data_IF_454510821400
#
_entry.id   IF_454510821400
#
_cell.length_a   1.000
_cell.length_b   1.000
_cell.length_c   1.000
_cell.angle_alpha   90.00
_cell.angle_beta   90.00
_cell.angle_gamma   90.00
#
_symmetry.space_group_name_H-M   'P 1'
#
loop_
_entity.id
_entity.type
_entity.pdbx_description
1 polymer ?
#
# COMPACT_ATOMS: atom_id res chain seq x y z
N UNK A 1 8.18 25.51 -16.84
CA UNK A 1 7.53 24.91 -16.08
C UNK A 1 8.40 23.35 -15.97
N UNK A 2 9.17 22.73 -14.15
CA UNK A 2 9.60 21.85 -14.48
C UNK A 2 8.50 20.92 -14.59
N UNK A 3 9.32 19.31 -15.18
CA UNK A 3 8.46 18.89 -15.31
C UNK A 3 8.05 17.33 -14.03
N UNK A 4 6.96 17.47 -13.43
CA UNK A 4 6.40 17.23 -12.25
C UNK A 4 5.81 15.74 -12.38
N UNK A 5 6.11 14.60 -11.87
CA UNK A 5 5.25 13.71 -12.37
C UNK A 5 4.80 13.14 -10.51
N UNK A 6 3.41 12.15 -10.26
CA UNK A 6 3.24 11.82 -9.17
C UNK A 6 2.71 10.33 -9.23
N UNK A 7 3.77 9.68 -8.59
CA UNK A 7 3.49 8.22 -8.75
C UNK A 7 2.73 7.59 -6.99
N UNK A 8 1.53 6.49 -7.28
CA UNK A 8 1.24 6.43 -6.13
C UNK A 8 2.25 5.83 -5.22
N UNK A 9 3.07 4.93 -5.27
CA UNK A 9 3.95 3.87 -4.41
C UNK A 9 4.71 3.72 -4.95
N UNK A 10 5.89 3.52 -4.06
CA UNK A 10 7.39 2.60 -4.47
C UNK A 10 7.04 0.94 -4.35
N UNK A 11 6.00 0.47 -4.11
CA UNK A 11 5.48 -0.78 -4.14
C UNK A 11 6.64 -1.56 -2.71
N UNK A 12 6.09 -2.71 -2.52
CA UNK A 12 6.02 -3.85 -1.52
C UNK A 12 7.59 -3.66 -0.88
N UNK A 13 8.27 -4.14 -1.92
CA UNK A 13 9.61 -4.20 -1.36
C UNK A 13 10.34 -3.07 -1.33
N UNK A 14 10.31 -1.86 -1.87
CA UNK A 14 10.51 -0.48 -1.51
C UNK A 14 10.52 -0.18 -0.21
N UNK A 15 9.05 -0.34 0.18
CA UNK A 15 8.71 0.17 1.46
C UNK A 15 9.27 -0.81 2.57
N UNK A 16 8.86 -2.14 2.25
CA UNK A 16 10.29 -3.36 3.15
C UNK A 16 10.84 -2.62 4.13
N UNK A 17 11.78 -1.88 3.01
CA UNK A 17 13.57 -1.38 3.14
C UNK A 17 13.24 -0.23 4.01
N UNK A 18 12.52 0.18 4.14
CA UNK A 18 12.42 1.48 4.74
C UNK A 18 11.76 1.49 6.46
N UNK A 19 10.59 -0.12 6.08
CA UNK A 19 9.97 -0.68 7.04
C UNK A 19 10.81 -1.38 8.40
N UNK A 20 12.23 -1.62 7.60
CA UNK A 20 12.82 -2.13 8.67
C UNK A 20 13.66 -1.05 9.24
N UNK A 21 13.84 0.26 9.30
CA UNK A 21 14.32 1.22 9.75
C UNK A 21 13.18 1.43 10.82
N UNK A 22 12.08 1.22 10.79
CA UNK A 22 11.30 1.73 11.99
C UNK A 22 10.91 0.44 12.64
N UNK A 23 11.16 -0.65 11.95
CA UNK A 23 11.22 -1.93 12.91
C UNK A 23 12.19 -1.47 14.09
N UNK A 24 13.53 -1.34 13.54
CA UNK A 24 14.56 -0.69 14.72
C UNK A 24 14.55 -0.26 15.52
N UNK A 25 14.07 1.36 15.08
CA UNK A 25 13.74 2.84 15.77
C UNK A 25 12.49 2.82 17.03
N UNK A 26 12.18 3.11 17.78
CA UNK A 26 11.20 3.62 18.65
C UNK A 26 10.47 4.76 18.30
N UNK A 27 10.94 5.36 17.58
CA UNK A 27 10.37 6.71 17.33
C UNK A 27 9.21 7.24 17.02
N UNK A 28 8.39 6.40 16.11
CA UNK A 28 7.18 7.35 15.66
C UNK A 28 5.81 6.61 16.54
N UNK A 29 4.91 6.79 17.07
CA UNK A 29 3.78 6.30 17.49
C UNK A 29 2.54 5.78 16.56
N UNK A 30 2.98 6.14 15.65
CA UNK A 30 2.27 6.08 14.39
C UNK A 30 2.26 4.85 14.06
N UNK A 31 3.15 4.10 14.09
CA UNK A 31 3.40 2.48 14.29
C UNK A 31 3.64 1.48 15.10
N UNK A 32 3.10 2.00 16.55
CA UNK A 32 3.66 1.22 17.26
C UNK A 32 3.00 0.17 17.68
N UNK A 33 1.60 0.25 16.64
CA UNK A 33 0.65 -1.26 16.42
C UNK A 33 0.80 -2.19 15.28
N UNK A 34 2.16 -1.63 14.36
CA UNK A 34 2.43 -2.40 13.05
C UNK A 34 3.31 -3.21 14.03
N UNK A 35 4.18 -2.32 14.83
CA UNK A 35 5.63 -2.60 15.21
C UNK A 35 5.08 -3.64 16.37
N UNK A 36 4.01 -4.02 17.09
CA UNK A 36 3.92 -4.96 18.36
C UNK A 36 3.09 -6.28 17.72
N UNK A 37 2.34 -5.79 16.55
CA UNK A 37 1.98 -7.12 15.87
C UNK A 37 3.07 -7.63 14.91
N UNK A 38 4.30 -7.23 14.91
CA UNK A 38 5.12 -8.14 13.97
C UNK A 38 6.25 -8.46 15.02
N UNK A 39 6.68 -7.43 15.75
CA UNK A 39 7.78 -8.45 16.96
C UNK A 39 6.95 -9.67 17.80
N UNK A 40 5.52 -9.57 17.87
CA UNK A 40 4.53 -10.34 18.35
C UNK A 40 4.92 -11.73 17.64
N UNK A 41 4.00 -11.96 16.83
CA UNK A 41 3.13 -12.71 15.71
C UNK A 41 5.19 -13.47 14.87
N UNK A 42 6.38 -12.48 14.77
CA UNK A 42 7.52 -12.96 14.25
C UNK A 42 8.43 -12.80 15.29
N UNK A 43 8.08 -13.16 16.69
CA UNK A 43 9.36 -13.45 17.63
C UNK A 43 10.65 -13.81 17.01
N UNK A 44 10.50 -15.27 16.57
CA UNK A 44 11.66 -15.81 16.33
C UNK A 44 12.55 -15.67 15.62
N UNK A 45 12.10 -14.93 14.48
CA UNK A 45 12.78 -14.39 12.84
C UNK A 45 13.23 -12.34 13.52
N UNK A 46 12.85 -12.20 14.28
CA UNK A 46 13.05 -10.72 14.79
C UNK A 46 14.66 -10.24 14.84
N UNK A 47 15.47 -11.20 15.13
CA UNK A 47 16.81 -10.79 15.44
C UNK A 47 17.08 -10.66 13.73
N UNK A 48 16.79 -11.76 13.24
CA UNK A 48 17.21 -11.97 11.74
C UNK A 48 16.97 -10.75 10.92
N UNK A 49 15.52 -10.21 11.32
CA UNK A 49 15.23 -8.92 10.44
C UNK A 49 15.89 -7.65 11.09
N UNK A 50 16.02 -7.77 12.40
CA UNK A 50 16.98 -6.31 13.18
C UNK A 50 18.49 -6.69 12.17
N UNK A 51 18.95 -7.40 11.91
CA UNK A 51 20.48 -7.73 11.66
C UNK A 51 20.67 -7.33 10.20
N UNK A 52 19.25 -7.64 8.96
CA UNK A 52 18.93 -7.43 7.74
C UNK A 52 19.30 -6.13 7.87
N UNK A 53 18.22 -5.33 8.88
CA UNK A 53 18.36 -3.66 8.95
C UNK A 53 19.49 -3.15 8.91
N UNK A 54 20.24 -3.38 10.06
CA UNK A 54 21.84 -3.19 9.89
C UNK A 54 22.57 -3.18 8.92
N UNK A 55 22.92 -4.17 8.21
CA UNK A 55 23.21 -4.95 6.84
C UNK A 55 23.19 -3.55 5.85
N UNK A 56 21.42 -3.16 5.91
CA UNK A 56 21.17 -2.15 5.18
C UNK A 56 21.72 -0.66 5.28
N UNK A 57 21.83 -0.48 6.62
CA UNK A 57 22.13 1.17 7.35
C UNK A 57 23.83 1.57 6.71
N UNK A 58 24.42 -0.14 7.22
CA UNK A 58 26.05 0.33 7.40
C UNK A 58 26.36 -0.24 5.61
N UNK A 59 25.47 -0.18 4.39
CA UNK A 59 26.26 0.01 3.61
C UNK A 59 25.42 1.02 2.72
N UNK A 60 25.97 2.17 2.65
CA UNK A 60 25.48 2.90 1.62
C UNK A 60 25.52 2.88 0.10
N UNK A 61 24.08 2.70 -0.46
CA UNK A 61 24.23 3.03 -1.78
C UNK A 61 23.80 1.07 -2.63
N UNK A 62 23.52 0.44 -1.35
CA UNK A 62 23.19 -0.89 -1.60
C UNK A 62 21.67 -1.18 -1.69
N UNK A 63 20.96 -0.07 -1.66
CA UNK A 63 19.45 0.44 -2.26
C UNK A 63 19.69 0.69 -3.41
N UNK A 64 19.02 0.74 -4.75
CA UNK A 64 18.24 1.68 -6.01
C UNK A 64 17.06 1.36 -5.79
N UNK A 65 16.00 2.52 -6.46
CA UNK A 65 14.99 2.31 -6.86
C UNK A 65 15.42 3.14 -8.33
N UNK A 66 14.37 2.47 -9.11
CA UNK A 66 14.55 2.47 -10.66
C UNK A 66 12.97 2.59 -10.93
N UNK A 67 12.66 3.41 -12.07
CA UNK A 67 11.04 3.61 -12.80
C UNK A 67 11.58 2.73 -13.81
N UNK A 68 10.30 1.88 -14.11
CA UNK A 68 10.62 0.87 -15.19
C UNK A 68 9.56 1.78 -15.65
N UNK A 69 9.64 1.09 -17.31
CA UNK A 69 9.00 2.00 -18.54
C UNK A 69 7.12 1.71 -18.08
N UNK A 70 6.74 1.35 -17.39
CA UNK A 70 5.28 1.16 -16.95
C UNK A 70 5.10 2.00 -15.75
N UNK A 71 6.30 2.72 -15.63
CA UNK A 71 5.39 3.61 -14.27
C UNK A 71 5.36 3.17 -12.72
N UNK A 72 6.06 2.06 -12.95
CA UNK A 72 6.24 1.24 -11.59
C UNK A 72 7.73 1.21 -11.00
N UNK A 73 7.75 1.64 -9.53
CA UNK A 73 9.07 1.55 -8.78
C UNK A 73 9.79 0.18 -8.86
N UNK A 74 11.10 -0.09 -8.67
CA UNK A 74 11.46 -1.80 -8.56
C UNK A 74 12.35 -1.09 -7.52
N UNK A 75 12.80 -1.78 -6.98
CA UNK A 75 13.49 -1.65 -5.82
C UNK A 75 14.55 -2.63 -6.10
N UNK A 76 16.09 -2.37 -5.98
CA UNK A 76 17.26 -3.61 -6.81
C UNK A 76 18.21 -3.37 -5.50
N UNK A 77 19.06 -4.59 -5.35
CA UNK A 77 20.03 -4.27 -4.38
C UNK A 77 20.96 -4.08 -5.34
N UNK A 78 22.30 -3.24 -5.03
CA UNK A 78 22.99 -2.85 -5.45
C UNK A 78 24.30 -4.41 -5.55
N UNK A 79 24.30 -5.41 -6.96
CA UNK A 79 24.90 -6.17 -6.63
C UNK A 79 26.20 -6.35 -6.58
N UNK A 80 27.35 -4.95 -7.24
CA UNK A 80 28.54 -4.52 -7.10
C UNK A 80 29.07 -4.41 -5.63
N UNK A 81 28.42 -4.16 -4.84
CA UNK A 81 29.12 -4.43 -3.23
C UNK A 81 29.27 -5.33 -2.86
N UNK A 82 28.20 -6.59 -3.04
CA UNK A 82 28.20 -8.18 -2.42
C UNK A 82 28.59 -9.03 -3.36
N UNK A 83 28.89 -10.65 -2.36
CA UNK A 83 29.22 -11.64 -3.46
C UNK A 83 27.37 -12.90 -3.51
N UNK A 84 27.74 -13.22 -4.48
CA UNK A 84 26.09 -14.14 -4.96
C UNK A 84 25.10 -14.49 -3.58
N UNK A 85 26.13 -15.83 -2.74
CA UNK A 85 25.59 -15.88 -1.20
C UNK A 85 24.88 -15.20 -0.40
N UNK A 86 25.71 -13.97 -0.58
CA UNK A 86 25.30 -12.54 0.57
C UNK A 86 23.82 -11.92 0.09
N UNK A 87 23.73 -11.91 -1.75
CA UNK A 87 23.43 -11.50 -2.32
C UNK A 87 21.65 -12.16 -2.00
N UNK A 88 21.58 -13.23 -2.25
CA UNK A 88 20.82 -14.29 -2.41
C UNK A 88 19.92 -14.72 -0.77
N UNK A 89 20.85 -14.23 0.30
CA UNK A 89 20.53 -14.98 2.07
C UNK A 89 19.88 -13.12 2.16
N UNK A 90 20.13 -11.86 1.69
CA UNK A 90 19.64 -10.91 1.75
C UNK A 90 17.98 -10.43 1.02
N UNK A 91 18.09 -11.09 -0.07
CA UNK A 91 17.21 -10.88 -1.29
C UNK A 91 15.90 -12.23 -0.23
N UNK A 92 16.42 -13.10 0.11
CA UNK A 92 15.14 -13.79 0.68
C UNK A 92 14.99 -13.65 2.39
N UNK A 93 15.83 -12.74 2.71
CA UNK A 93 15.58 -12.40 4.08
C UNK A 93 14.28 -11.16 4.13
N UNK A 94 14.83 -10.18 2.79
CA UNK A 94 14.00 -9.22 2.53
C UNK A 94 12.25 -9.61 1.93
N UNK A 95 12.12 -10.68 1.15
CA UNK A 95 11.04 -10.89 0.75
C UNK A 95 10.20 -12.04 1.98
N UNK A 96 10.81 -12.71 3.20
CA UNK A 96 10.38 -13.17 4.27
C UNK A 96 9.42 -12.41 5.07
N UNK A 97 10.31 -10.99 5.62
CA UNK A 97 9.99 -9.46 6.12
C UNK A 97 8.84 -9.14 5.26
N UNK A 98 8.64 -9.35 4.21
CA UNK A 98 8.20 -8.14 3.06
C UNK A 98 6.65 -9.12 3.55
N UNK A 99 7.00 -10.09 3.23
CA UNK A 99 5.44 -11.17 3.24
C UNK A 99 4.89 -10.97 4.74
N UNK A 100 5.67 -11.11 5.88
CA UNK A 100 5.75 -10.43 6.86
C UNK A 100 4.72 -9.55 7.65
N UNK A 101 5.53 -8.87 7.07
CA UNK A 101 5.19 -7.06 7.89
C UNK A 101 4.88 -5.97 7.00
N UNK A 102 4.49 -6.22 5.13
CA UNK A 102 4.13 -5.70 5.03
C UNK A 102 2.77 -6.01 3.96
N UNK A 103 2.62 -7.40 3.59
CA UNK A 103 1.77 -7.55 3.04
C UNK A 103 0.66 -7.67 3.26
N UNK A 104 -0.08 -8.23 4.50
CA UNK A 104 -1.07 -8.28 4.93
C UNK A 104 -1.22 -6.83 5.36
N UNK A 105 -0.87 -5.99 5.21
CA UNK A 105 -1.37 -4.43 5.62
C UNK A 105 -1.43 -3.89 4.04
N UNK A 106 -1.14 -4.36 2.90
CA UNK A 106 -0.70 -3.76 1.51
C UNK A 106 -1.93 -3.00 1.55
N UNK A 107 -3.16 -4.12 0.91
CA UNK A 107 -4.17 -2.86 0.35
C UNK A 107 -4.69 -1.94 0.98
N UNK A 108 -4.32 -1.77 2.36
CA UNK A 108 -4.68 -0.43 3.20
C UNK A 108 -3.62 0.69 3.16
N UNK A 109 -2.34 0.11 2.88
CA UNK A 109 -1.02 0.60 2.68
C UNK A 109 -1.53 1.74 1.40
N UNK A 110 -1.81 1.14 0.50
CA UNK A 110 -2.07 1.28 -1.10
C UNK A 110 -3.09 2.69 -1.08
N UNK A 111 -4.25 2.25 -0.31
CA UNK A 111 -5.41 3.65 -0.23
C UNK A 111 -4.88 4.84 0.26
N UNK A 112 -4.01 4.36 1.25
CA UNK A 112 -4.01 5.63 2.34
C UNK A 112 -2.98 6.75 0.85
N UNK A 113 -2.13 5.58 0.10
CA UNK A 113 -1.00 6.45 -0.57
C UNK A 113 -1.63 6.67 -1.63
N UNK A 114 -2.17 6.23 -2.20
CA UNK A 114 -3.44 6.72 -3.46
C UNK A 114 -4.24 7.85 -2.99
N UNK A 115 -4.42 7.73 -1.29
CA UNK A 115 -5.29 9.26 -1.33
C UNK A 115 -4.11 10.54 -0.70
N UNK A 116 -3.07 10.01 -0.75
CA UNK A 116 -2.20 11.09 -0.23
C UNK A 116 -1.73 11.51 -1.84
N UNK A 117 -1.46 10.68 -2.77
CA UNK A 117 -1.53 11.23 -4.24
C UNK A 117 -2.21 12.19 -4.94
N UNK A 118 -3.34 11.63 -4.74
CA UNK A 118 -4.70 12.53 -5.20
C UNK A 118 -4.65 13.85 -4.45
N UNK A 119 -4.60 14.07 -3.26
CA UNK A 119 -4.41 15.55 -1.99
C UNK A 119 -3.26 16.06 -3.29
N UNK A 120 -1.85 15.71 -3.05
CA UNK A 120 -0.89 16.32 -4.01
C UNK A 120 -1.49 16.54 -4.99
N UNK A 121 -2.01 15.68 -6.02
CA UNK A 121 -2.47 16.14 -7.38
C UNK A 121 -3.37 17.29 -7.30
N UNK A 122 -4.42 17.54 -6.01
CA UNK A 122 -5.53 18.52 -6.20
C UNK A 122 -4.43 20.12 -5.64
N UNK A 123 -3.58 19.91 -4.82
CA UNK A 123 -2.82 21.44 -4.43
C UNK A 123 -1.71 21.77 -5.38
N UNK A 124 -1.20 20.87 -6.33
CA UNK A 124 -0.62 21.11 -7.58
C UNK A 124 -1.65 21.71 -8.87
N UNK A 125 -2.53 21.56 -8.33
CA UNK A 125 -3.70 22.10 -9.65
C UNK A 125 -4.21 23.30 -9.04
N UNK A 126 -3.99 23.50 -7.43
CA UNK A 126 -5.37 24.45 -7.35
C UNK A 126 -4.29 26.29 -6.75
N UNK A 127 -3.21 25.53 -6.41
CA UNK A 127 -1.66 26.38 -5.86
C UNK A 127 -0.51 26.34 -6.67
N UNK A 128 -0.27 25.16 -7.79
CA UNK A 128 0.94 25.03 -8.17
C UNK A 128 1.64 24.72 -7.23
N UNK A 129 3.27 24.21 -7.83
CA UNK A 129 4.47 23.18 -7.11
C UNK A 129 4.69 24.14 -6.14
N UNK A 130 4.46 25.41 -5.68
CA UNK A 130 5.11 26.21 -4.13
C UNK A 130 4.22 25.72 -3.18
N UNK A 131 2.32 25.47 -3.14
CA UNK A 131 1.83 25.12 -2.42
C UNK A 131 1.63 23.83 -2.06
N UNK A 132 2.34 22.78 -3.25
CA UNK A 132 2.67 21.27 -2.73
C UNK A 132 3.65 21.45 -2.19
N UNK A 133 4.93 21.66 -2.30
CA UNK A 133 6.03 21.69 -1.60
C UNK A 133 5.87 22.39 0.02
N UNK A 134 4.75 22.95 -0.07
CA UNK A 134 4.69 24.07 1.34
C UNK A 134 4.00 22.79 1.91
N UNK A 135 2.81 21.81 1.27
CA UNK A 135 2.20 20.59 2.24
C UNK A 135 3.28 19.67 2.16
N UNK A 136 4.16 19.07 1.43
CA UNK A 136 4.57 17.96 1.34
C UNK A 136 5.59 17.69 2.89
N UNK A 137 6.10 18.84 3.15
CA UNK A 137 7.44 17.91 4.32
C UNK A 137 7.46 19.81 4.48
N UNK A 138 7.68 20.54 5.92
CA UNK A 138 8.36 21.32 6.30
C UNK A 138 10.19 21.77 5.90
N UNK A 139 10.51 20.18 5.50
CA UNK A 139 12.09 19.89 4.86
C UNK A 139 11.74 20.28 3.44
N UNK A 140 11.04 20.53 2.86
CA UNK A 140 11.55 20.74 1.58
C UNK A 140 11.09 22.35 1.35
N UNK A 141 11.83 22.84 0.44
CA UNK A 141 11.82 24.74 -0.29
C UNK A 141 11.66 24.54 -1.05
N UNK A 142 11.13 25.07 -1.69
CA UNK A 142 11.00 25.37 -3.21
C UNK A 142 10.86 26.90 -3.43
N UNK A 143 11.73 27.11 -4.51
CA UNK A 143 12.62 28.69 -4.78
C UNK A 143 12.72 28.44 -6.15
N UNK A 144 11.74 28.64 -7.05
CA UNK A 144 12.15 28.68 -8.36
C UNK A 144 13.06 29.18 -8.99
N UNK A 145 13.78 28.26 -9.66
CA UNK A 145 13.49 27.14 -10.13
C UNK A 145 14.13 25.73 -9.38
N UNK A 146 14.62 25.93 -7.88
CA UNK A 146 15.31 24.83 -7.43
C UNK A 146 14.40 24.08 -6.64
N UNK A 147 14.42 23.34 -6.10
CA UNK A 147 14.19 22.88 -5.01
C UNK A 147 14.98 22.09 -3.74
N UNK A 148 14.73 22.47 -2.69
CA UNK A 148 15.83 22.49 -1.83
C UNK A 148 15.30 21.36 -0.59
N UNK A 149 16.28 20.24 -0.65
CA UNK A 149 15.89 19.24 0.41
C UNK A 149 16.76 19.27 1.45
N UNK A 150 16.49 19.14 2.57
CA UNK A 150 17.10 18.41 3.59
C UNK A 150 17.66 17.52 3.72
N UNK A 151 18.20 16.80 2.89
CA UNK A 151 19.11 15.70 2.80
C UNK A 151 20.85 15.27 4.00
N UNK A 152 21.20 14.45 4.36
CA UNK A 152 22.38 13.89 4.83
C UNK A 152 23.66 14.31 3.99
N UNK A 153 23.57 14.54 2.38
CA UNK A 153 24.53 14.47 1.51
C UNK A 153 24.37 15.76 0.86
N UNK A 154 25.25 17.00 1.06
CA UNK A 154 25.06 18.04 0.51
C UNK A 154 25.69 18.10 -1.43
N UNK A 155 24.63 18.60 -2.06
CA UNK A 155 25.16 18.87 -3.18
C UNK A 155 23.82 19.20 -3.88
N UNK A 156 24.26 19.70 -5.16
CA UNK A 156 23.25 20.29 -6.42
C UNK A 156 22.86 19.10 -7.24
N UNK A 157 21.81 18.89 -7.57
CA UNK A 157 21.63 18.05 -8.77
C UNK A 157 20.72 18.80 -10.49
N UNK A 158 21.67 19.03 -11.32
CA UNK A 158 21.16 19.46 -11.93
C UNK A 158 20.42 18.61 -12.98
N UNK A 159 18.61 19.24 -13.47
CA UNK A 159 17.63 18.23 -14.23
C UNK A 159 17.71 18.28 -15.46
N UNK A 160 18.34 19.01 -15.90
CA UNK A 160 19.02 19.07 -17.27
C UNK A 160 17.52 19.21 -18.08
N UNK A 161 15.96 19.28 -18.20
CA UNK A 161 14.78 19.14 -18.26
C UNK A 161 14.35 17.91 -17.91
N UNK A 162 14.50 17.06 -17.42
CA UNK A 162 14.13 15.53 -17.37
C UNK A 162 12.64 15.57 -16.40
N UNK A 163 12.89 16.50 -15.64
CA UNK A 163 12.18 16.86 -14.37
C UNK A 163 12.08 15.97 -12.88
N UNK A 164 11.12 15.67 -12.28
CA UNK A 164 11.46 14.95 -11.20
C UNK A 164 9.72 14.03 -11.00
N UNK A 165 10.63 13.18 -10.58
CA UNK A 165 8.95 11.51 -10.09
C UNK A 165 9.12 12.04 -8.67
N UNK A 166 7.89 12.22 -8.17
CA UNK A 166 7.63 12.35 -6.34
C UNK A 166 6.83 11.13 -6.40
N UNK A 167 7.20 10.51 -5.22
CA UNK A 167 6.69 9.40 -4.74
C UNK A 167 6.49 9.71 -2.89
N UNK A 168 5.12 9.19 -2.65
CA UNK A 168 4.50 8.83 -1.29
C UNK A 168 5.51 7.60 -0.86
N UNK A 169 5.96 7.49 0.64
CA UNK A 169 6.22 6.08 1.11
C UNK A 169 5.70 6.59 2.70
N UNK A 170 4.97 4.95 2.78
CA UNK A 170 4.61 5.78 4.50
C UNK A 170 5.50 5.03 5.62
N UNK A 171 6.54 4.36 5.02
CA UNK A 171 7.97 3.94 6.26
C UNK A 171 9.02 4.81 5.98
N UNK A 172 8.99 5.63 4.90
CA UNK A 172 10.03 6.74 5.40
C UNK A 172 9.68 7.50 6.40
N UNK A 173 10.20 7.72 7.19
CA UNK A 173 10.74 9.13 8.32
C UNK A 173 11.52 10.15 7.82
N UNK A 174 11.40 10.83 8.40
CA UNK A 174 11.96 11.96 8.54
C UNK A 174 11.99 13.05 7.41
N UNK A 175 13.23 13.01 6.66
CA UNK A 175 13.20 13.80 5.36
C UNK A 175 13.21 13.09 4.19
N UNK A 176 12.61 13.45 3.38
CA UNK A 176 12.94 13.34 1.50
C UNK A 176 14.06 12.56 1.30
N UNK A 177 14.06 11.65 0.51
CA UNK A 177 14.97 11.21 -0.15
C UNK A 177 15.35 11.24 -1.28
N UNK A 178 16.39 11.91 -1.75
CA UNK A 178 16.54 11.54 -3.55
C UNK A 178 17.20 10.27 -4.22
N UNK A 179 16.62 9.96 -5.63
CA UNK A 179 17.50 8.61 -6.10
C UNK A 179 17.46 9.10 -7.36
N UNK A 180 18.91 8.67 -7.52
CA UNK A 180 19.43 9.08 -8.73
C UNK A 180 19.98 7.91 -9.55
N UNK A 181 19.53 8.04 -10.88
CA UNK A 181 19.84 6.90 -11.97
C UNK A 181 21.50 7.34 -12.40
N UNK A 182 22.34 6.42 -11.65
CA UNK A 182 23.75 6.26 -12.00
C UNK A 182 24.22 6.08 -13.56
N UNK A 183 23.01 4.52 -13.75
CA UNK A 183 23.20 4.53 -15.61
C UNK A 183 22.61 5.03 -16.67
N UNK A 184 21.58 6.00 -15.97
CA UNK A 184 20.74 6.43 -17.04
C UNK A 184 20.85 8.27 -16.70
N UNK A 185 21.98 8.70 -16.86
CA UNK A 185 21.66 10.12 -15.92
C UNK A 185 20.65 11.58 -16.41
N UNK A 186 20.09 10.73 -17.74
CA UNK A 186 19.27 11.73 -18.37
C UNK A 186 17.94 11.21 -17.62
N UNK A 187 17.61 10.33 -16.81
CA UNK A 187 15.81 9.63 -16.60
C UNK A 187 15.82 10.77 -15.37
N UNK A 188 14.49 11.11 -15.13
CA UNK A 188 13.94 12.02 -13.92
C UNK A 188 14.15 11.29 -12.71
N UNK A 189 15.04 11.97 -11.70
CA UNK A 189 15.15 10.96 -10.06
C UNK A 189 14.00 10.81 -9.66
N UNK A 190 13.94 10.38 -8.49
CA UNK A 190 13.37 9.95 -7.69
C UNK A 190 13.00 10.42 -6.12
N UNK A 191 11.79 11.45 -5.96
CA UNK A 191 12.19 12.12 -4.77
C UNK A 191 10.88 11.39 -3.95
N UNK A 192 11.72 10.68 -2.95
CA UNK A 192 10.69 9.73 -1.90
C UNK A 192 10.48 11.08 -0.83
N UNK A 193 9.04 10.92 -0.49
CA UNK A 193 8.76 11.88 0.30
C UNK A 193 8.15 10.95 1.44
N UNK A 194 8.19 11.08 3.05
CA UNK A 194 7.18 10.58 3.99
C UNK A 194 5.63 11.12 3.86
N UNK A 195 4.85 10.19 3.64
CA UNK A 195 3.57 10.48 4.01
C UNK A 195 3.25 9.54 5.19
N UNK A 196 3.38 10.59 6.08
CA UNK A 196 3.27 10.32 7.81
C UNK A 196 1.92 10.63 8.12
N UNK A 197 1.08 9.05 8.48
CA UNK A 197 -0.18 9.02 8.98
C UNK A 197 -0.67 9.75 10.33
N UNK A 198 -1.59 10.79 10.45
CA UNK A 198 -1.97 10.81 12.18
C UNK A 198 -2.66 9.79 12.48
N UNK A 199 -2.39 10.23 13.90
CA UNK A 199 -3.02 9.16 14.54
C UNK A 199 -4.38 8.36 13.97
N UNK A 200 -5.25 8.31 13.90
CA UNK A 200 -6.65 8.22 13.40
C UNK A 200 -6.07 7.42 12.77
N UNK A 201 -5.72 7.55 11.57
CA UNK A 201 -5.40 7.33 10.20
C UNK A 201 -4.29 5.77 10.70
N UNK A 202 -3.45 5.69 11.25
CA UNK A 202 -2.31 5.25 11.59
C UNK A 202 -3.05 4.06 12.56
N UNK A 203 -4.17 4.32 12.96
CA UNK A 203 -4.54 2.88 14.38
C UNK A 203 -5.98 2.63 12.92
N UNK A 204 -6.48 2.86 11.80
CA UNK A 204 -7.56 2.31 11.01
C UNK A 204 -6.22 1.41 10.13
N UNK A 205 -4.70 1.70 9.78
CA UNK A 205 -4.01 0.78 8.97
C UNK A 205 -3.64 -0.14 9.67
N UNK A 206 -3.44 -0.11 10.97
CA UNK A 206 -3.22 -1.54 12.04
C UNK A 206 -4.06 -2.30 12.62
N UNK A 207 -4.76 -1.35 12.98
CA UNK A 207 -6.78 -2.37 14.07
C UNK A 207 -7.28 -2.67 13.07
N UNK A 208 -7.50 -2.40 11.60
CA UNK A 208 -8.51 -2.81 10.99
C UNK A 208 -8.86 -4.69 10.66
N UNK A 209 -9.76 -4.75 11.91
CA UNK A 209 -10.50 -6.08 11.73
C UNK A 209 -11.27 -5.96 10.09
N UNK A 210 -11.33 -6.67 9.00
CA UNK A 210 -12.56 -6.85 9.01
C UNK A 210 -13.85 -7.13 9.35
N UNK A 211 -14.38 -6.22 9.32
CA UNK A 211 -15.50 -5.81 10.26
C UNK A 211 -16.16 -6.68 10.11
N UNK A 212 -16.52 -8.12 10.48
CA UNK A 212 -17.82 -9.02 10.50
C UNK A 212 -18.90 -8.61 10.96
N UNK A 213 -18.86 -7.73 11.50
CA UNK A 213 -20.01 -6.74 12.29
C UNK A 213 -20.30 -5.92 11.88
N UNK A 214 -19.54 -4.60 11.04
CA UNK A 214 -20.03 -3.59 10.83
C UNK A 214 -21.18 -3.86 8.75
N UNK A 215 -20.51 -5.04 8.62
CA UNK A 215 -21.40 -5.79 7.32
C UNK A 215 -22.70 -5.86 7.83
N UNK A 216 -22.73 -6.82 9.15
CA UNK A 216 -23.80 -7.51 9.84
C UNK A 216 -24.79 -6.52 10.45
N UNK A 217 -24.17 -5.38 10.81
CA UNK A 217 -24.80 -3.78 11.31
C UNK A 217 -25.79 -2.79 10.10
N UNK A 218 -25.39 -3.01 8.86
CA UNK A 218 -25.29 -2.49 7.53
C UNK A 218 -26.41 -2.99 6.81
N UNK A 219 -25.85 -4.77 7.03
CA UNK A 219 -27.17 -5.41 5.70
C UNK A 219 -27.67 -6.71 6.85
N UNK A 220 -27.58 -6.69 7.70
CA UNK A 220 -28.02 -7.60 9.01
C UNK A 220 -27.48 -9.02 8.79
N UNK A 221 -27.50 -9.39 10.16
CA UNK A 221 -26.53 -10.35 10.69
C UNK A 221 -26.60 -12.06 9.62
N UNK A 222 -27.90 -12.45 9.45
CA UNK A 222 -28.15 -13.22 7.88
C UNK A 222 -27.46 -12.74 6.98
N UNK A 223 -28.04 -11.74 6.26
CA UNK A 223 -27.54 -11.31 4.59
C UNK A 223 -25.92 -11.34 4.63
N UNK A 224 -25.46 -10.65 5.83
CA UNK A 224 -23.41 -10.53 6.30
C UNK A 224 -23.47 -11.91 6.01
N UNK A 225 -23.79 -12.81 6.81
CA UNK A 225 -22.82 -14.84 6.88
C UNK A 225 -23.49 -15.13 5.43
N UNK A 226 -24.42 -14.92 4.90
CA UNK A 226 -24.67 -15.69 3.56
C UNK A 226 -23.75 -14.82 2.24
N UNK A 227 -23.46 -13.69 2.65
CA UNK A 227 -22.55 -12.96 1.77
C UNK A 227 -21.18 -13.61 1.77
N UNK A 228 -20.56 -13.67 2.93
CA UNK A 228 -19.26 -14.06 3.63
C UNK A 228 -18.93 -15.72 3.04
N UNK A 229 -20.42 -15.85 3.16
CA UNK A 229 -20.55 -17.61 2.97
C UNK A 229 -20.10 -18.24 1.04
N UNK A 230 -20.48 -16.48 0.27
CA UNK A 230 -20.33 -16.84 -1.13
C UNK A 230 -18.83 -16.36 -1.41
N UNK A 231 -17.85 -16.17 -0.84
CA UNK A 231 -16.29 -16.27 -1.12
C UNK A 231 -15.74 -17.18 -1.55
N UNK A 232 -16.37 -18.60 -1.73
CA UNK A 232 -16.55 -19.50 -2.66
C UNK A 232 -18.00 -19.45 -3.79
N UNK A 233 -17.99 -19.97 -4.83
CA UNK A 233 -19.29 -19.98 -5.19
C UNK A 233 -20.52 -21.54 -4.77
N UNK A 234 -21.52 -21.42 -4.56
CA UNK A 234 -22.23 -22.39 -3.67
C UNK A 234 -24.10 -22.26 -4.49
N UNK A 235 -24.55 -23.42 -4.31
CA UNK A 235 -25.94 -23.32 -4.61
C UNK A 235 -26.79 -22.66 -3.47
N UNK A 236 -27.97 -22.28 -3.44
CA UNK A 236 -28.97 -22.29 -2.56
C UNK A 236 -29.10 -23.42 -1.62
N UNK A 237 -28.54 -24.59 -1.80
CA UNK A 237 -29.00 -25.56 -0.80
C UNK A 237 -27.66 -25.35 0.15
N UNK A 238 -26.95 -25.54 -0.88
CA UNK A 238 -25.08 -25.14 0.24
C UNK A 238 -25.07 -24.09 0.82
N UNK A 239 -25.50 -23.15 0.65
CA UNK A 239 -25.80 -21.48 1.11
C UNK A 239 -26.73 -22.07 2.62
N UNK A 240 -27.77 -23.01 2.84
CA UNK A 240 -29.00 -22.70 3.51
C UNK A 240 -28.12 -23.88 4.93
N UNK A 241 -27.54 -24.69 4.24
CA UNK A 241 -26.30 -25.85 5.39
C UNK A 241 -25.43 -24.74 5.88
N UNK A 242 -24.32 -23.89 5.03
CA UNK A 242 -23.38 -23.19 5.59
C UNK A 242 -23.30 -21.96 6.62
N UNK A 243 -24.45 -21.23 6.29
CA UNK A 243 -25.25 -20.59 7.32
C UNK A 243 -26.29 -20.83 8.49
N UNK A 244 -26.52 -22.40 8.09
CA UNK A 244 -27.37 -22.92 9.48
C UNK A 244 -28.93 -22.08 8.96
N UNK A 245 -29.70 -22.40 7.72
CA UNK A 245 -31.00 -20.97 7.39
C UNK A 245 -31.90 -22.43 6.50
N UNK A 246 -32.97 -22.08 6.42
CA UNK A 246 -33.89 -22.73 5.93
C UNK A 246 -33.43 -22.56 4.35
N UNK A 247 -33.72 -23.35 3.44
CA UNK A 247 -33.54 -23.24 2.12
C UNK A 247 -34.52 -21.95 1.00
N UNK A 248 -35.33 -21.75 1.75
CA UNK A 248 -36.48 -20.52 1.59
C UNK A 248 -35.65 -19.71 2.43
N UNK A 249 -35.48 -19.53 3.12
CA UNK A 249 -34.77 -18.15 4.18
C UNK A 249 -33.36 -18.09 3.19
N UNK A 250 -31.92 -18.64 2.89
CA UNK A 250 -31.55 -18.78 1.85
C UNK A 250 -31.72 -17.84 0.11
N UNK A 251 -32.73 -18.79 -0.22
CA UNK A 251 -33.27 -18.29 -1.27
C UNK A 251 -33.68 -16.52 -1.63
N UNK A 252 -34.42 -15.98 -0.62
CA UNK A 252 -34.46 -14.70 -0.13
C UNK A 252 -33.42 -14.08 0.17
N UNK A 253 -32.75 -14.38 0.69
CA UNK A 253 -31.57 -13.56 0.83
C UNK A 253 -30.48 -13.39 -0.10
N UNK A 254 -30.30 -14.93 -0.75
CA UNK A 254 -29.73 -14.52 -2.00
C UNK A 254 -30.53 -13.60 -2.94
N UNK A 255 -32.34 -13.56 -3.12
CA UNK A 255 -32.65 -12.91 -4.20
C UNK A 255 -32.34 -11.35 -3.87
N UNK A 256 -32.31 -10.91 -2.50
CA UNK A 256 -32.17 -9.53 -2.01
C UNK A 256 -30.68 -9.08 -2.54
N UNK A 257 -29.93 -10.04 -2.24
CA UNK A 257 -28.42 -9.62 -2.04
C UNK A 257 -28.53 -9.44 -3.95
N UNK A 258 -28.48 -10.49 -4.96
CA UNK A 258 -29.02 -10.61 -6.00
C UNK A 258 -29.36 -9.09 -6.57
N UNK A 259 -30.47 -8.38 -5.97
CA UNK A 259 -31.75 -7.42 -6.73
C UNK A 259 -30.24 -6.46 -5.94
N UNK A 260 -29.64 -6.27 -5.03
CA UNK A 260 -28.61 -5.71 -4.77
C UNK A 260 -27.25 -5.44 -5.61
N UNK A 261 -27.36 -6.05 -6.49
CA UNK A 261 -25.62 -6.16 -7.38
C UNK A 261 -24.49 -7.13 -6.70
N UNK A 262 -25.04 -7.75 -5.39
CA UNK A 262 -23.69 -7.90 -4.55
C UNK A 262 -23.39 -9.32 -5.17
N UNK A 263 -23.95 -10.09 -5.92
CA UNK A 263 -24.45 -11.45 -6.39
C UNK A 263 -24.74 -11.38 -7.58
N UNK A 264 -24.20 -12.57 -8.26
CA UNK A 264 -25.03 -12.82 -9.22
C UNK A 264 -25.21 -14.49 -9.26
N UNK A 265 -26.29 -15.25 -9.96
CA UNK A 265 -26.96 -16.07 -10.26
C UNK A 265 -26.85 -17.10 -11.61
N UNK A 266 -26.02 -18.28 -11.08
CA UNK A 266 -25.94 -18.82 -12.97
C UNK A 266 -26.85 -19.60 -12.62
N UNK A 267 -27.89 -20.25 -13.55
CA UNK A 267 -28.71 -21.56 -13.52
C UNK A 267 -28.13 -22.35 -14.45
N UNK A 268 -28.12 -23.78 -13.59
CA UNK A 268 -27.62 -24.42 -14.56
C UNK A 268 -29.41 -25.72 -14.39
N UNK A 269 -29.67 -26.95 -15.52
CA UNK A 269 -30.50 -27.96 -15.98
C UNK A 269 -31.17 -27.77 -14.14
N UNK A 270 -30.07 -28.24 -12.95
CA UNK A 270 -30.56 -29.07 -11.52
C UNK A 270 -30.65 -28.14 -10.53
N UNK A 271 -30.17 -26.97 -10.73
CA UNK A 271 -28.99 -25.58 -9.57
C UNK A 271 -29.07 -24.53 -9.83
N UNK A 272 -29.31 -23.37 -9.29
CA UNK A 272 -28.64 -22.36 -9.08
C UNK A 272 -27.08 -21.72 -7.94
N UNK A 273 -26.75 -21.72 -9.22
CA UNK A 273 -25.26 -21.56 -8.21
C UNK A 273 -24.96 -19.69 -8.13
N UNK A 274 -24.64 -19.35 -7.19
CA UNK A 274 -24.77 -17.88 -6.47
C UNK A 274 -23.21 -17.83 -6.45
N UNK A 275 -23.02 -16.69 -6.94
CA UNK A 275 -20.81 -16.03 -6.91
C UNK A 275 -21.42 -14.53 -6.63
N UNK A 276 -20.55 -14.48 -5.92
CA UNK A 276 -19.73 -12.88 -5.81
C UNK A 276 -20.04 -12.15 -6.72
N UNK A 277 -20.55 -10.74 -6.97
CA UNK A 277 -19.84 -9.78 -8.01
C UNK A 277 -18.56 -8.66 -7.88
N UNK A 278 -17.80 -8.10 -8.15
CA UNK A 278 -16.95 -7.26 -7.90
C UNK A 278 -17.14 -6.77 -6.68
N UNK A 279 -18.62 -5.74 -6.39
CA UNK A 279 -19.21 -5.55 -5.57
C UNK A 279 -19.43 -6.15 -4.15
N UNK A 280 -19.67 -7.26 -4.47
CA UNK A 280 -19.81 -8.23 -3.44
C UNK A 280 -18.56 -8.48 -2.72
N UNK A 281 -17.38 -8.42 -3.57
CA UNK A 281 -16.37 -9.14 -3.25
C UNK A 281 -15.95 -7.97 -2.26
N UNK A 282 -15.89 -6.58 -2.97
CA UNK A 282 -15.26 -5.34 -2.11
C UNK A 282 -15.96 -4.97 -0.92
N UNK A 283 -17.19 -5.65 -1.07
CA UNK A 283 -17.90 -4.97 0.74
C UNK A 283 -17.27 -6.43 1.65
N UNK A 284 -17.63 -7.75 1.02
CA UNK A 284 -17.60 -8.57 1.67
C UNK A 284 -15.77 -8.93 2.38
N UNK A 285 -14.75 -7.62 1.48
CA UNK A 285 -13.93 -8.00 1.75
C UNK A 285 -13.06 -6.68 2.25
N UNK A 286 -14.14 -5.57 3.08
CA UNK A 286 -13.99 -4.49 3.23
C UNK A 286 -12.92 -3.35 2.13
N UNK A 287 -12.60 -3.71 0.99
CA UNK A 287 -12.08 -2.56 0.02
C UNK A 287 -12.58 -1.75 -0.77
N UNK A 288 -12.32 -0.34 -0.84
CA UNK A 288 -12.74 0.66 -1.11
C UNK A 288 -12.80 0.14 -3.14
N UNK A 289 -13.47 0.32 -3.53
CA UNK A 289 -13.03 0.17 -5.22
C UNK A 289 -13.39 1.81 -5.53
N UNK A 290 -12.19 2.13 -6.26
CA UNK A 290 -12.48 3.78 -7.21
C UNK A 290 -13.79 3.88 -7.60
N UNK A 291 -14.57 5.05 -7.36
CA UNK A 291 -15.73 5.93 -7.89
C UNK A 291 -15.63 6.00 -9.34
N UNK A 292 -16.49 4.97 -10.08
CA UNK A 292 -16.67 5.21 -11.57
C UNK A 292 -17.14 6.74 -11.33
N UNK A 293 -16.25 7.97 -12.10
CA UNK A 293 -17.09 8.63 -12.75
C UNK A 293 -17.65 8.53 -14.25
N UNK A 294 -18.81 8.20 -13.88
CA UNK A 294 -19.49 8.65 -15.67
C UNK A 294 -19.82 9.92 -15.76
N UNK A 295 -19.79 10.21 -17.11
CA UNK A 295 -20.19 11.94 -16.94
C UNK A 295 -21.99 11.74 -17.50
N UNK A 296 -21.77 13.05 -17.43
CA UNK A 296 -23.66 13.35 -17.51
C UNK A 296 -23.78 14.64 -16.35
#
# INVERSE_FOLDING_TARGET
MGNFRLLKTLGPTAESLFALNILRHNANDAFAGWRRSVRSEYARRLPHFLNLAETLTTTPGLVSLRISATDTVKAELNTRALTTPQLRHLTTALSEFQEAAIRPYWPRILGYLESERESCGRLMFTGGLHQLFGALNRKMKWRSPALTVLNRQSGDVQLSGSGIVLVPSLFLSGSPRLFLNEEEPDKPPLLVYPAEPNPLVATALWTFTPPKQSLASLVGSTRSAVLQALAESRTTTELANHVGISAGSASQHATVLRNAGLISTTRTRTSAIHTLTPLGMALSLGRCWPKRIEPG
#
